data_IF_153905259900
#
_entry.id   IF_153905259900
#
_cell.length_a   1.000
_cell.length_b   1.000
_cell.length_c   1.000
_cell.angle_alpha   90.00
_cell.angle_beta   90.00
_cell.angle_gamma   90.00
#
_symmetry.space_group_name_H-M   'P 1'
#
loop_
_entity.id
_entity.type
_entity.pdbx_description
1 polymer ?
#
# COMPACT_ATOMS: atom_id res chain seq x y z
N UNK A 1 59.35 -43.39 -12.31
CA UNK A 1 59.17 -42.64 -13.01
C UNK A 1 57.65 -42.65 -11.85
N UNK A 2 57.24 -41.15 -11.44
CA UNK A 2 55.88 -41.31 -10.57
C UNK A 2 55.45 -39.46 -11.37
N UNK A 3 54.18 -40.65 -11.46
CA UNK A 3 53.32 -39.21 -12.33
C UNK A 3 52.30 -38.61 -10.84
N UNK A 4 52.28 -37.15 -10.53
CA UNK A 4 51.50 -36.15 -10.28
C UNK A 4 50.58 -36.10 -10.45
N UNK A 5 49.47 -36.35 -10.07
CA UNK A 5 48.28 -36.08 -10.54
C UNK A 5 48.07 -34.91 -9.73
N UNK A 6 47.59 -33.38 -10.49
CA UNK A 6 47.20 -32.12 -10.01
C UNK A 6 45.59 -32.69 -9.52
N UNK A 7 45.13 -32.68 -8.41
CA UNK A 7 43.69 -32.47 -7.95
C UNK A 7 43.51 -30.64 -8.34
N UNK A 8 42.42 -30.13 -9.12
CA UNK A 8 41.91 -29.09 -8.98
C UNK A 8 40.78 -28.84 -8.38
N UNK A 9 40.79 -28.33 -7.12
CA UNK A 9 39.77 -27.90 -6.51
C UNK A 9 38.84 -26.65 -6.85
N UNK A 10 37.97 -27.01 -7.96
CA UNK A 10 36.45 -25.39 -7.98
C UNK A 10 36.12 -25.31 -7.18
N UNK A 11 36.71 -24.06 -6.09
CA UNK A 11 35.97 -23.48 -5.13
C UNK A 11 34.41 -22.57 -6.09
N UNK A 12 33.78 -23.39 -5.77
CA UNK A 12 31.88 -22.83 -6.01
C UNK A 12 31.39 -21.65 -4.87
N UNK A 13 31.94 -20.82 -5.47
CA UNK A 13 31.16 -19.20 -4.94
C UNK A 13 29.69 -19.60 -5.15
N UNK A 14 29.31 -19.78 -4.03
CA UNK A 14 27.77 -19.80 -3.80
C UNK A 14 27.34 -18.34 -3.50
N UNK A 15 27.13 -17.86 -4.25
CA UNK A 15 25.61 -16.24 -3.63
C UNK A 15 25.08 -16.38 -3.41
N UNK A 16 24.97 -16.67 -2.00
CA UNK A 16 23.92 -16.68 -1.52
C UNK A 16 22.76 -15.11 -1.37
N UNK A 17 21.80 -15.63 -2.29
CA UNK A 17 20.71 -15.01 -2.13
C UNK A 17 20.21 -14.16 -0.62
N UNK A 18 20.53 -13.45 -0.37
CA UNK A 18 20.01 -12.90 0.98
C UNK A 18 18.64 -12.42 0.85
N UNK A 19 17.19 -13.12 1.74
CA UNK A 19 16.34 -12.55 1.10
C UNK A 19 16.33 -11.30 1.87
N UNK A 20 15.96 -10.28 1.00
CA UNK A 20 15.68 -8.69 1.22
C UNK A 20 14.72 -8.34 2.74
N UNK A 21 15.19 -8.84 3.99
CA UNK A 21 14.53 -8.57 4.71
C UNK A 21 13.78 -7.27 4.52
N UNK A 22 12.53 -7.05 4.56
CA UNK A 22 11.80 -6.01 5.37
C UNK A 22 12.05 -5.06 5.88
N UNK A 23 13.04 -3.98 6.17
CA UNK A 23 13.57 -3.15 6.98
C UNK A 23 12.54 -3.07 8.28
N UNK A 24 12.02 -3.74 9.65
CA UNK A 24 11.79 -3.19 10.37
C UNK A 24 11.80 -1.95 10.80
N UNK A 25 10.87 -1.20 11.64
CA UNK A 25 11.57 0.14 11.55
C UNK A 25 11.55 -0.33 12.86
N UNK A 26 13.05 0.47 13.60
CA UNK A 26 13.26 0.87 14.97
C UNK A 26 12.54 1.10 15.92
N UNK A 27 12.54 0.99 17.14
CA UNK A 27 11.28 1.62 18.11
C UNK A 27 11.24 3.13 17.60
N UNK A 28 12.54 3.88 17.96
CA UNK A 28 12.59 5.36 17.72
C UNK A 28 12.07 5.75 16.30
N UNK A 29 11.94 4.99 15.39
CA UNK A 29 11.16 5.56 13.92
C UNK A 29 10.09 5.30 13.91
N UNK A 30 9.45 4.13 14.87
CA UNK A 30 7.86 3.73 14.43
C UNK A 30 7.64 4.71 15.76
N UNK A 31 8.17 5.68 16.82
CA UNK A 31 7.52 6.68 17.45
C UNK A 31 7.54 8.29 16.84
N UNK A 32 8.55 8.33 15.86
CA UNK A 32 8.38 9.26 15.09
C UNK A 32 7.63 9.26 14.27
N UNK A 33 7.68 7.84 13.26
CA UNK A 33 6.57 7.58 12.08
C UNK A 33 4.94 8.46 12.69
N UNK A 34 4.59 7.70 13.94
CA UNK A 34 3.52 8.08 14.73
C UNK A 34 3.04 9.83 14.84
N UNK A 35 4.57 10.09 15.38
CA UNK A 35 4.59 11.68 15.76
C UNK A 35 3.91 12.65 14.25
N UNK A 36 4.82 11.91 12.90
CA UNK A 36 4.24 12.48 11.65
C UNK A 36 2.74 12.28 11.86
N UNK A 37 1.79 11.45 12.08
CA UNK A 37 0.75 10.73 12.13
C UNK A 37 -0.58 11.88 12.84
N UNK A 38 0.11 12.05 14.08
CA UNK A 38 -0.82 12.98 14.99
C UNK A 38 -0.53 14.17 14.31
N UNK A 39 0.87 14.95 13.65
CA UNK A 39 0.91 16.40 13.36
C UNK A 39 0.24 16.18 12.17
N UNK A 40 -0.15 15.36 11.20
CA UNK A 40 -0.95 15.06 10.09
C UNK A 40 -2.60 15.36 10.35
N UNK A 41 -3.06 14.45 11.56
CA UNK A 41 -4.21 14.47 12.19
C UNK A 41 -5.05 15.62 12.50
N UNK A 42 -3.68 16.62 13.36
CA UNK A 42 -3.72 17.40 13.83
C UNK A 42 -4.11 18.79 13.68
N UNK A 43 -3.50 18.52 12.34
CA UNK A 43 -2.86 20.08 11.67
C UNK A 43 -1.25 20.45 12.17
N UNK A 44 -1.19 19.59 12.76
CA UNK A 44 0.70 20.26 13.45
C UNK A 44 1.72 20.13 12.48
N UNK A 45 1.82 21.35 11.70
CA UNK A 45 2.88 21.14 10.43
C UNK A 45 4.33 21.06 11.52
N UNK A 46 4.38 22.14 12.24
CA UNK A 46 5.46 22.32 13.10
C UNK A 46 6.26 20.44 13.57
N UNK A 47 5.52 19.90 14.11
CA UNK A 47 5.52 18.64 14.66
C UNK A 47 5.80 17.80 13.53
N UNK A 48 5.14 17.79 12.41
CA UNK A 48 5.26 16.78 11.28
C UNK A 48 6.68 17.33 10.04
N UNK A 49 6.65 18.47 10.34
CA UNK A 49 8.68 18.76 9.72
C UNK A 49 9.60 18.21 10.59
N UNK A 50 9.45 18.41 12.35
CA UNK A 50 10.26 18.05 12.84
C UNK A 50 10.62 16.58 13.13
N UNK A 51 9.75 15.80 13.26
CA UNK A 51 9.43 14.23 13.07
C UNK A 51 10.31 14.21 12.21
N UNK A 52 9.83 14.55 10.83
CA UNK A 52 10.03 14.12 9.22
C UNK A 52 12.30 14.58 9.14
N UNK A 53 12.40 15.45 9.38
CA UNK A 53 13.74 15.50 9.52
C UNK A 53 14.29 14.92 10.48
N UNK A 54 13.92 14.39 11.67
CA UNK A 54 14.60 13.34 12.71
C UNK A 54 14.56 11.67 11.88
N UNK A 55 13.76 11.72 10.83
CA UNK A 55 13.55 10.09 10.79
C UNK A 55 14.45 10.22 9.38
N UNK A 56 14.19 11.68 8.27
CA UNK A 56 15.51 11.50 7.19
C UNK A 56 16.67 11.26 7.58
N UNK A 57 17.11 11.51 9.06
CA UNK A 57 18.89 11.72 9.44
C UNK A 57 18.97 9.83 9.80
N UNK A 58 18.42 9.40 10.55
CA UNK A 58 18.01 8.11 10.42
C UNK A 58 18.31 7.04 9.75
N UNK A 59 17.14 7.30 8.55
CA UNK A 59 17.25 6.46 7.28
C UNK A 59 16.33 7.29 5.95
N UNK A 60 17.06 7.91 5.59
CA UNK A 60 16.48 8.64 4.38
C UNK A 60 15.81 7.96 3.73
N UNK A 61 16.02 6.62 3.17
CA UNK A 61 15.99 5.59 2.40
C UNK A 61 14.77 4.46 2.49
N UNK A 62 14.26 4.46 3.86
CA UNK A 62 12.99 3.91 4.35
C UNK A 62 11.72 4.05 3.60
N UNK A 63 10.74 3.44 3.19
CA UNK A 63 9.83 3.46 2.45
C UNK A 63 8.74 4.25 3.31
N UNK A 64 8.42 3.98 4.47
CA UNK A 64 7.50 4.48 5.34
C UNK A 64 7.92 6.37 5.54
N UNK A 65 9.33 6.50 5.18
CA UNK A 65 9.74 8.27 5.75
C UNK A 65 9.58 8.65 3.63
N UNK A 66 10.28 7.68 2.84
CA UNK A 66 9.36 8.79 2.22
C UNK A 66 8.25 8.96 1.69
N UNK A 67 7.40 7.75 2.17
CA UNK A 67 6.18 8.18 2.44
C UNK A 67 5.39 9.72 2.75
N UNK A 68 6.11 9.19 3.91
CA UNK A 68 5.53 10.49 4.79
C UNK A 68 6.05 12.13 4.75
N UNK A 69 6.88 11.65 3.81
CA UNK A 69 7.93 13.17 2.76
C UNK A 69 6.64 13.35 1.61
N UNK A 70 6.35 12.14 0.95
CA UNK A 70 5.33 12.37 -0.38
C UNK A 70 3.92 13.17 0.17
N UNK A 71 3.52 12.51 1.53
CA UNK A 71 2.09 13.42 1.82
C UNK A 71 2.65 14.68 2.50
N UNK A 72 3.49 15.15 3.11
CA UNK A 72 3.87 16.07 3.35
C UNK A 72 4.52 17.32 2.42
N UNK A 73 5.07 16.98 1.21
CA UNK A 73 5.13 17.87 0.10
C UNK A 73 3.76 17.67 -0.55
N UNK A 74 2.46 16.68 -0.70
CA UNK A 74 1.62 17.05 -1.43
C UNK A 74 0.74 17.97 -0.63
N UNK A 75 0.85 18.04 0.75
CA UNK A 75 0.00 19.29 1.80
C UNK A 75 0.41 20.62 1.27
N UNK A 76 1.60 20.73 1.37
CA UNK A 76 2.45 21.94 1.13
C UNK A 76 2.18 22.04 -0.67
N UNK A 77 1.23 21.89 -1.19
CA UNK A 77 1.25 22.10 -2.66
C UNK A 77 2.39 22.35 -3.41
N UNK A 78 3.51 21.26 -3.44
CA UNK A 78 4.36 21.04 -3.85
C UNK A 78 4.41 19.90 -4.34
N UNK A 79 3.38 19.40 -5.50
CA UNK A 79 3.31 18.17 -6.18
C UNK A 79 4.14 17.55 -7.25
N UNK A 80 5.24 18.50 -7.40
CA UNK A 80 6.42 17.91 -8.46
C UNK A 80 7.65 17.36 -6.78
N UNK A 81 7.27 18.23 -5.80
CA UNK A 81 8.60 17.20 -4.99
C UNK A 81 7.53 15.87 -4.51
N UNK A 82 5.90 16.17 -4.17
CA UNK A 82 5.81 14.67 -4.22
C UNK A 82 5.45 13.86 -5.20
N UNK A 83 5.50 14.41 -6.63
CA UNK A 83 5.64 13.28 -7.48
C UNK A 83 7.45 12.58 -7.83
N UNK A 84 8.32 13.35 -7.42
CA UNK A 84 9.57 12.90 -7.21
C UNK A 84 10.43 11.68 -6.15
N UNK A 85 9.07 11.74 -4.60
CA UNK A 85 8.83 10.78 -3.48
C UNK A 85 8.00 9.60 -4.17
N UNK A 86 6.94 9.37 -5.10
CA UNK A 86 6.37 8.47 -5.40
C UNK A 86 7.39 7.62 -6.22
N UNK A 87 8.07 8.15 -7.44
CA UNK A 87 9.04 7.54 -8.05
C UNK A 87 10.23 7.16 -7.69
N UNK A 88 11.30 7.88 -6.62
CA UNK A 88 11.56 7.11 -5.66
C UNK A 88 10.94 5.76 -5.12
N UNK A 89 10.01 5.93 -4.61
CA UNK A 89 9.05 4.51 -3.94
C UNK A 89 8.90 3.37 -5.13
N UNK A 90 8.70 3.97 -6.25
CA UNK A 90 8.40 2.85 -7.51
C UNK A 90 9.62 2.63 -8.02
N UNK A 91 10.63 2.94 -8.01
CA UNK A 91 11.91 2.56 -8.33
C UNK A 91 12.67 1.38 -7.05
N UNK A 92 12.52 1.76 -5.51
CA UNK A 92 13.19 1.33 -4.43
C UNK A 92 12.04 0.14 -3.91
N UNK A 93 10.92 0.10 -3.89
CA UNK A 93 9.87 -0.77 -2.89
C UNK A 93 8.64 -0.57 -3.96
N UNK A 94 8.72 -0.82 -5.26
CA UNK A 94 7.10 -1.09 -5.98
C UNK A 94 6.41 -1.82 -5.31
N UNK A 95 6.38 -2.95 -5.00
CA UNK A 95 5.36 -3.64 -3.64
C UNK A 95 5.00 -3.45 -2.31
N UNK A 96 5.96 -2.48 -1.74
CA UNK A 96 5.39 -2.14 -0.68
C UNK A 96 4.30 -0.84 -0.37
N UNK A 97 3.62 -1.40 0.63
CA UNK A 97 2.46 -0.40 1.12
C UNK A 97 2.31 0.85 0.72
N UNK A 98 3.59 1.24 1.16
CA UNK A 98 4.16 2.77 0.98
C UNK A 98 4.17 3.50 -0.11
N UNK A 99 4.79 2.32 -1.29
CA UNK A 99 4.26 3.39 -2.44
C UNK A 99 3.22 2.86 -3.33
N UNK A 100 1.96 2.06 -2.46
CA UNK A 100 0.56 1.73 -3.04
C UNK A 100 -0.20 2.56 -2.91
N UNK A 101 0.19 3.11 -1.31
CA UNK A 101 -0.73 4.06 -0.50
C UNK A 101 -0.41 5.66 -1.20
N UNK A 102 0.60 5.70 -1.47
CA UNK A 102 0.96 7.36 -2.23
C UNK A 102 0.45 6.98 -3.68
N UNK A 103 1.05 5.86 -4.24
CA UNK A 103 0.12 6.17 -5.78
C UNK A 103 -1.27 6.31 -5.81
N UNK A 104 -1.84 5.72 -4.93
CA UNK A 104 -3.55 5.49 -4.53
C UNK A 104 -4.02 7.34 -4.26
N UNK A 105 -2.82 8.08 -3.29
CA UNK A 105 -3.08 9.25 -2.55
C UNK A 105 -2.81 10.26 -3.75
N UNK A 106 -1.38 10.04 -4.46
CA UNK A 106 -0.83 10.81 -5.72
C UNK A 106 -2.71 10.94 -6.67
N UNK A 107 -3.17 9.96 -6.90
CA UNK A 107 -4.34 9.79 -8.55
C UNK A 107 -5.12 10.49 -7.63
N UNK A 108 -5.85 10.37 -6.29
CA UNK A 108 -6.81 10.97 -5.91
C UNK A 108 -6.80 12.46 -5.42
N UNK A 109 -5.42 12.61 -5.71
CA UNK A 109 -5.27 14.50 -5.28
C UNK A 109 -5.62 15.17 -6.64
N UNK A 110 -5.64 14.95 -8.02
CA UNK A 110 -5.48 15.27 -8.97
C UNK A 110 -7.55 15.32 -9.07
N UNK A 111 -8.60 16.30 -10.29
CA UNK A 111 -9.40 16.79 -9.97
C UNK A 111 -10.05 15.46 -10.36
N UNK A 112 -9.30 15.21 -11.61
CA UNK A 112 -9.78 13.81 -12.66
C UNK A 112 -10.00 12.79 -12.20
N UNK A 113 -9.07 12.42 -11.04
CA UNK A 113 -8.89 10.84 -10.18
C UNK A 113 -10.28 11.26 -9.09
N UNK A 114 -10.00 12.33 -8.85
CA UNK A 114 -11.37 12.35 -8.12
C UNK A 114 -12.66 12.52 -8.58
N UNK A 115 -13.27 12.61 -9.66
CA UNK A 115 -14.64 12.70 -10.91
C UNK A 115 -14.55 11.63 -11.55
N UNK A 116 -13.11 10.33 -11.87
CA UNK A 116 -13.26 9.09 -11.83
C UNK A 116 -13.72 7.90 -10.99
N UNK A 117 -12.84 8.69 -9.51
CA UNK A 117 -13.68 7.99 -8.24
C UNK A 117 -15.34 7.62 -8.47
N UNK A 118 -15.76 9.06 -8.54
CA UNK A 118 -17.02 9.70 -7.71
C UNK A 118 -17.94 8.51 -9.15
N UNK A 119 -17.32 9.19 -10.04
CA UNK A 119 -18.15 7.66 -11.10
C UNK A 119 -18.08 6.00 -11.03
N UNK A 120 -17.03 5.63 -10.18
CA UNK A 120 -17.11 4.15 -10.31
C UNK A 120 -18.06 4.17 -8.84
N UNK A 121 -18.31 4.92 -7.72
CA UNK A 121 -19.16 4.79 -7.04
C UNK A 121 -20.24 4.94 -7.21
N UNK A 122 -20.63 5.43 -8.48
CA UNK A 122 -22.07 6.27 -8.66
C UNK A 122 -22.57 4.67 -9.57
N UNK A 123 -21.60 4.09 -10.39
CA UNK A 123 -21.65 2.74 -11.17
C UNK A 123 -22.41 1.44 -9.85
N UNK A 124 -21.33 1.61 -8.84
CA UNK A 124 -21.60 0.48 -7.95
C UNK A 124 -22.36 0.87 -6.83
N UNK A 125 -23.15 1.71 -6.66
CA UNK A 125 -24.94 2.55 -5.88
C UNK A 125 -26.00 2.24 -6.72
N UNK A 126 -25.40 2.43 -7.89
CA UNK A 126 -26.56 1.90 -8.98
C UNK A 126 -26.61 0.49 -9.59
N UNK A 127 -26.24 -0.36 -9.06
CA UNK A 127 -26.05 -2.16 -9.29
C UNK A 127 -25.42 -2.29 -10.63
N UNK A 128 -24.72 -1.18 -11.28
CA UNK A 128 -23.98 -1.69 -12.64
C UNK A 128 -22.33 -2.22 -12.00
N UNK A 129 -22.56 -3.20 -11.44
CA UNK A 129 -21.83 -3.72 -10.95
C UNK A 129 -19.91 -3.98 -11.75
N UNK A 130 -20.34 -4.83 -13.04
CA UNK A 130 -19.11 -4.55 -13.78
C UNK A 130 -18.62 -3.66 -14.21
N UNK A 131 -19.67 -2.64 -14.75
CA UNK A 131 -19.28 -1.32 -15.40
C UNK A 131 -18.07 -0.25 -13.92
N UNK A 132 -18.86 -0.65 -12.68
CA UNK A 132 -18.22 -0.16 -11.86
C UNK A 132 -16.45 -0.55 -11.68
N UNK A 133 -16.46 -2.07 -11.55
CA UNK A 133 -15.69 -3.06 -11.23
C UNK A 133 -14.08 -2.15 -13.16
N UNK A 134 -14.71 -2.31 -13.86
CA UNK A 134 -14.10 -1.87 -15.32
C UNK A 134 -13.74 -0.09 -14.64
N UNK A 135 -14.32 0.54 -14.22
CA UNK A 135 -14.24 1.95 -13.52
C UNK A 135 -13.09 2.35 -12.58
N UNK A 136 -12.67 1.19 -11.62
CA UNK A 136 -11.90 1.03 -10.70
C UNK A 136 -11.06 0.99 -11.34
N UNK A 137 -10.82 -0.29 -12.42
CA UNK A 137 -9.41 -0.87 -12.64
C UNK A 137 -8.90 -0.08 -13.76
N UNK A 138 -9.60 0.65 -14.52
CA UNK A 138 -9.22 1.90 -15.40
C UNK A 138 -8.35 3.09 -14.65
N UNK A 139 -9.28 3.39 -13.44
CA UNK A 139 -8.56 4.69 -12.41
C UNK A 139 -7.28 3.73 -12.20
N UNK A 140 -7.14 2.86 -11.67
CA UNK A 140 -6.20 2.13 -10.88
C UNK A 140 -5.06 1.95 -11.55
N UNK A 141 -5.03 1.90 -13.13
CA UNK A 141 -4.21 0.81 -13.68
C UNK A 141 -4.13 -0.69 -13.73
N UNK A 142 -5.49 -1.43 -13.58
CA UNK A 142 -5.82 -2.91 -13.08
C UNK A 142 -5.16 -3.42 -11.88
N UNK A 143 -4.40 -2.52 -10.87
CA UNK A 143 -3.83 -2.50 -9.18
C UNK A 143 -4.68 -1.84 -8.59
N UNK A 144 -5.09 -3.17 -7.97
CA UNK A 144 -5.65 -2.70 -6.69
C UNK A 144 -5.58 -1.40 -5.57
N UNK A 145 -6.44 -0.60 -5.46
CA UNK A 145 -6.28 0.50 -4.51
C UNK A 145 -5.62 0.22 -3.01
N UNK A 146 -5.26 1.35 -1.98
CA UNK A 146 -4.72 1.50 -1.04
C UNK A 146 -5.71 1.95 0.16
N UNK A 147 -5.34 1.66 1.27
CA UNK A 147 -6.51 2.43 2.66
C UNK A 147 -7.87 2.17 2.19
N UNK A 148 -9.03 3.12 2.62
CA UNK A 148 -10.09 3.02 2.38
C UNK A 148 -10.66 2.60 1.08
N UNK A 149 -10.39 3.16 0.58
CA UNK A 149 -10.59 3.00 -1.31
C UNK A 149 -10.27 0.82 -1.34
N UNK A 150 -9.79 0.59 -0.76
CA UNK A 150 -9.06 -0.86 -0.97
C UNK A 150 -10.57 -1.57 -0.42
N UNK A 151 -10.86 -1.43 0.93
CA UNK A 151 -11.88 -1.62 1.39
C UNK A 151 -13.25 -1.82 0.42
N UNK A 152 -13.50 -0.15 -0.22
CA UNK A 152 -14.86 0.01 -1.31
C UNK A 152 -14.97 -1.05 -2.21
N UNK A 153 -13.24 -1.24 -2.94
CA UNK A 153 -13.19 -1.48 -4.37
C UNK A 153 -13.25 -3.30 -4.35
N UNK A 154 -13.28 -3.94 -2.72
CA UNK A 154 -13.21 -5.24 -2.46
C UNK A 154 -14.24 -5.20 -2.81
N UNK A 155 -15.14 -4.31 -1.86
CA UNK A 155 -16.88 -5.03 -1.73
C UNK A 155 -17.49 -4.76 -2.54
N UNK A 156 -16.86 -4.08 -3.72
CA UNK A 156 -17.86 -3.93 -5.34
C UNK A 156 -17.43 -5.69 -6.19
N UNK A 157 -16.03 -5.68 -5.73
CA UNK A 157 -15.55 -6.85 -6.33
C UNK A 157 -16.30 -8.14 -6.33
N UNK A 158 -16.38 -8.39 -4.90
CA UNK A 158 -17.17 -9.37 -4.09
C UNK A 158 -18.65 -9.67 -4.44
N UNK A 159 -19.57 -8.49 -5.50
CA UNK A 159 -20.54 -8.71 -5.76
C UNK A 159 -20.61 -9.61 -7.28
N UNK A 160 -19.27 -9.57 -7.43
CA UNK A 160 -19.25 -10.62 -8.55
C UNK A 160 -19.01 -11.98 -8.37
N UNK A 161 -19.54 -13.27 -8.71
CA UNK A 161 -19.73 -14.57 -8.41
C UNK A 161 -18.20 -14.67 -8.10
N UNK A 162 -17.82 -14.75 -9.67
CA UNK A 162 -16.38 -15.30 -10.11
C UNK A 162 -15.17 -14.94 -9.12
N UNK A 163 -15.14 -13.39 -8.63
CA UNK A 163 -14.25 -12.90 -7.97
C UNK A 163 -14.09 -12.94 -6.69
N UNK A 164 -15.82 -13.16 -6.12
CA UNK A 164 -15.99 -13.12 -4.28
C UNK A 164 -14.77 -13.89 -3.78
N UNK A 165 -14.53 -14.82 -3.88
CA UNK A 165 -13.77 -15.65 -2.85
C UNK A 165 -12.55 -14.71 -2.76
N UNK A 166 -12.05 -14.67 -4.22
CA UNK A 166 -10.39 -13.62 -3.88
C UNK A 166 -10.92 -12.37 -3.68
N UNK A 167 -11.93 -11.60 -3.91
CA UNK A 167 -12.05 -10.45 -3.00
C UNK A 167 -12.26 -10.59 -1.52
N UNK A 168 -13.15 -11.32 -0.46
CA UNK A 168 -13.16 -11.95 0.75
C UNK A 168 -11.64 -11.97 1.27
N UNK A 169 -11.27 -12.71 0.40
CA UNK A 169 -9.51 -13.25 0.67
C UNK A 169 -8.34 -11.77 1.25
N UNK A 170 -9.15 -10.41 0.36
CA UNK A 170 -8.09 -9.62 0.27
C UNK A 170 -8.48 -8.40 1.21
N UNK A 171 -10.17 -8.73 1.99
CA UNK A 171 -10.70 -7.65 2.97
C UNK A 171 -10.27 -8.67 4.34
N UNK A 172 -10.22 -9.79 4.06
CA UNK A 172 -9.57 -10.47 5.27
C UNK A 172 -8.23 -9.89 5.61
N UNK A 173 -7.04 -9.66 4.40
CA UNK A 173 -6.23 -9.24 4.82
C UNK A 173 -6.40 -7.55 5.11
N UNK A 174 -7.20 -7.09 4.71
CA UNK A 174 -7.37 -5.52 5.31
C UNK A 174 -7.51 -5.30 6.51
N UNK A 175 -8.83 -6.03 7.28
CA UNK A 175 -8.96 -6.64 8.51
C UNK A 175 -8.16 -6.97 9.56
N UNK A 176 -7.23 -7.96 8.74
CA UNK A 176 -6.05 -8.15 10.27
C UNK A 176 -5.38 -6.87 10.31
N UNK A 177 -4.76 -5.83 9.33
CA UNK A 177 -4.28 -4.73 9.11
C UNK A 177 -4.79 -3.73 9.88
N UNK A 178 -6.02 -3.74 10.37
CA UNK A 178 -7.08 -2.57 10.50
C UNK A 178 -7.72 -3.32 11.72
N UNK A 179 -7.88 -4.07 12.73
CA UNK A 179 -8.95 -4.49 13.26
C UNK A 179 -9.77 -3.89 14.59
N UNK A 180 -9.92 -2.35 14.00
CA UNK A 180 -10.66 -1.54 14.82
C UNK A 180 -11.62 -1.13 13.66
N UNK A 181 -12.12 -1.99 12.74
CA UNK A 181 -12.88 -1.11 11.48
C UNK A 181 -14.13 -1.99 11.31
N UNK A 182 -15.20 -1.60 12.38
CA UNK A 182 -16.47 -2.01 12.92
C UNK A 182 -17.47 -2.37 10.87
N UNK A 183 -17.09 -1.55 10.23
CA UNK A 183 -17.50 -1.50 9.22
C UNK A 183 -17.17 -2.40 7.97
N UNK A 184 -15.87 -2.34 8.04
CA UNK A 184 -15.14 -4.08 7.26
C UNK A 184 -15.57 -5.17 8.36
N UNK A 185 -15.45 -5.08 9.18
CA UNK A 185 -15.87 -6.78 10.02
C UNK A 185 -17.51 -6.96 9.60
N UNK A 186 -18.25 -5.88 9.36
CA UNK A 186 -19.68 -6.54 9.22
C UNK A 186 -19.82 -6.98 8.13
N UNK A 187 -19.15 -5.67 6.94
CA UNK A 187 -19.86 -6.10 5.27
C UNK A 187 -18.57 -7.56 5.47
N UNK A 188 -17.36 -7.98 6.36
CA UNK A 188 -16.85 -9.06 5.89
C UNK A 188 -17.56 -10.28 6.49
N UNK A 189 -17.83 -10.20 7.40
CA UNK A 189 -18.93 -11.40 8.33
C UNK A 189 -20.08 -11.65 7.46
N UNK A 190 -21.04 -10.15 6.93
CA UNK A 190 -21.86 -10.71 5.97
C UNK A 190 -21.69 -11.35 4.08
N UNK A 191 -20.52 -10.98 3.87
CA UNK A 191 -19.65 -11.73 2.20
C UNK A 191 -19.81 -12.98 3.19
N UNK A 192 -19.14 -13.40 4.30
CA UNK A 192 -18.42 -15.01 4.37
C UNK A 192 -20.11 -15.57 4.94
N UNK A 193 -20.71 -15.24 5.23
CA UNK A 193 -22.16 -15.75 5.21
C UNK A 193 -22.88 -16.29 4.16
N UNK A 194 -23.08 -15.32 2.96
CA UNK A 194 -23.78 -15.51 1.88
C UNK A 194 -22.87 -16.20 1.25
N UNK A 195 -21.45 -16.49 1.41
CA UNK A 195 -20.64 -17.42 0.55
C UNK A 195 -20.63 -19.37 1.56
N UNK A 196 -21.86 -18.95 2.29
CA UNK A 196 -21.22 -19.95 3.15
C UNK A 196 -20.26 -20.65 4.09
N UNK A 197 -19.17 -19.94 3.98
CA UNK A 197 -17.80 -19.80 4.92
C UNK A 197 -18.35 -19.10 6.44
N UNK A 198 -18.94 -19.69 6.95
CA UNK A 198 -19.77 -19.25 8.61
C UNK A 198 -18.31 -19.42 9.50
N UNK A 199 -17.55 -20.44 9.37
CA UNK A 199 -16.74 -20.82 10.08
C UNK A 199 -15.57 -20.19 9.96
N UNK A 200 -15.26 -19.25 9.43
CA UNK A 200 -14.01 -18.29 9.19
C UNK A 200 -14.35 -16.37 9.68
#
# INVERSE_FOLDING_TARGET
>A
MRTFSLNLLTLSLGLALMPLAQAVNSPQQQQLLEQVRLGESTQREDLVRQSLYSLELIDPNNPDVIAARFRYLLRQGDTAGAQKELDRLKGMAPDSSAYQSSRTTMLLSTPDGRQALQQARLLATTGHTQEAIAAYDKLFDGKPPSGDIATEYWNVVAKEPARRNSAINQLKKINASSPGNVTLQSSLAQLLFQSGRRDE
#
